data_IF_535556349988
#
_entry.id   IF_535556349988
#
_cell.length_a   1.000
_cell.length_b   1.000
_cell.length_c   1.000
_cell.angle_alpha   90.00
_cell.angle_beta   90.00
_cell.angle_gamma   90.00
#
_symmetry.space_group_name_H-M   'P 1'
#
loop_
_entity.id
_entity.type
_entity.pdbx_description
1 polymer ?
#
# COMPACT_ATOMS: atom_id res chain seq x y z
N UNK A 1 -56.82 5.12 37.49
CA UNK A 1 -56.53 6.24 36.31
C UNK A 1 -54.66 5.98 36.22
N UNK A 2 -53.54 5.39 37.41
CA UNK A 2 -52.80 5.82 37.48
C UNK A 2 -51.93 4.48 36.21
N UNK A 3 -52.35 3.40 35.94
CA UNK A 3 -51.73 1.90 35.39
C UNK A 3 -51.40 2.04 33.89
N UNK A 4 -52.15 3.20 33.12
CA UNK A 4 -52.06 3.34 31.45
C UNK A 4 -50.88 4.26 31.37
N UNK A 5 -50.56 5.07 32.11
CA UNK A 5 -49.21 5.67 31.80
C UNK A 5 -47.56 5.39 32.24
N UNK A 6 -48.13 4.45 33.40
CA UNK A 6 -46.73 3.88 33.21
C UNK A 6 -46.38 2.40 32.09
N UNK A 7 -47.44 2.02 31.68
CA UNK A 7 -47.21 1.03 30.21
C UNK A 7 -47.03 1.94 29.09
N UNK A 8 -47.03 3.42 29.05
CA UNK A 8 -46.67 3.67 27.66
C UNK A 8 -45.40 4.20 27.92
N UNK A 9 -44.67 5.00 28.96
CA UNK A 9 -43.58 5.16 29.41
C UNK A 9 -42.27 4.06 29.34
N UNK A 10 -42.79 2.58 29.84
CA UNK A 10 -42.52 1.84 29.65
C UNK A 10 -41.91 1.77 27.74
N UNK A 11 -42.97 1.42 27.16
CA UNK A 11 -43.13 1.16 25.31
C UNK A 11 -41.97 2.11 25.16
N UNK A 12 -42.35 3.33 25.58
CA UNK A 12 -41.35 4.51 25.18
C UNK A 12 -39.84 4.56 25.49
N UNK A 13 -39.31 3.89 26.89
CA UNK A 13 -38.21 3.54 27.06
C UNK A 13 -37.32 2.38 26.36
N UNK A 14 -38.06 1.26 26.09
CA UNK A 14 -38.04 0.24 25.17
C UNK A 14 -37.46 0.48 23.72
N UNK A 15 -38.22 1.13 22.67
CA UNK A 15 -38.42 1.70 21.93
C UNK A 15 -36.87 2.53 21.48
N UNK A 16 -36.79 3.64 22.39
CA UNK A 16 -35.36 4.23 22.44
C UNK A 16 -34.41 3.36 23.03
N UNK A 17 -34.18 2.05 24.00
CA UNK A 17 -32.83 1.47 23.78
C UNK A 17 -33.01 0.35 22.83
N UNK A 18 -33.68 -0.05 21.94
CA UNK A 18 -33.75 -0.23 20.76
C UNK A 18 -33.40 0.29 19.65
N UNK A 19 -33.54 1.46 19.52
CA UNK A 19 -33.01 2.65 18.29
C UNK A 19 -30.82 3.04 18.80
N UNK A 20 -30.92 2.48 20.01
CA UNK A 20 -29.28 3.19 19.95
C UNK A 20 -28.20 2.00 19.99
N UNK A 21 -28.89 0.84 19.51
CA UNK A 21 -28.14 -0.30 19.78
C UNK A 21 -27.39 -0.20 17.96
N UNK A 22 -28.55 0.36 16.65
CA UNK A 22 -27.91 0.26 15.54
C UNK A 22 -26.97 1.06 15.13
N UNK A 23 -26.54 2.24 15.89
CA UNK A 23 -24.72 2.64 15.33
C UNK A 23 -23.86 1.95 15.84
N UNK A 24 -23.66 0.87 15.71
CA UNK A 24 -22.44 0.61 15.73
C UNK A 24 -21.64 0.13 14.67
N UNK A 25 -20.88 1.30 13.63
CA UNK A 25 -19.46 1.11 13.75
C UNK A 25 -19.52 0.38 12.01
N UNK A 26 -19.85 1.06 10.45
CA UNK A 26 -19.49 1.02 9.72
C UNK A 26 -18.17 1.35 9.40
N UNK A 27 -16.92 1.12 10.35
CA UNK A 27 -15.69 1.59 10.56
C UNK A 27 -14.95 0.62 8.88
N UNK A 28 -15.27 1.19 8.18
CA UNK A 28 -14.49 0.75 6.76
C UNK A 28 -13.06 0.78 7.13
N UNK A 29 -12.77 -0.97 8.17
CA UNK A 29 -11.72 -0.94 8.04
C UNK A 29 -11.38 -1.55 6.80
N UNK A 30 -10.49 -0.96 5.94
CA UNK A 30 -9.82 -1.38 4.72
C UNK A 30 -9.09 -2.85 5.61
N UNK A 31 -9.64 -4.30 4.69
CA UNK A 31 -8.73 -5.58 4.84
C UNK A 31 -7.38 -5.67 4.73
N UNK A 32 -6.88 -5.14 5.37
CA UNK A 32 -5.31 -5.42 5.78
C UNK A 32 -5.24 -6.99 5.94
N UNK A 33 -5.11 -7.53 5.34
CA UNK A 33 -5.34 -8.82 4.89
C UNK A 33 -4.17 -9.20 3.35
N UNK A 34 -3.30 -10.03 4.16
CA UNK A 34 -2.15 -10.53 3.13
C UNK A 34 -2.40 -10.87 1.71
N UNK A 35 -3.85 -10.71 1.50
CA UNK A 35 -4.13 -11.10 0.18
C UNK A 35 -3.65 -9.77 -0.64
N UNK A 36 -3.26 -8.50 0.04
CA UNK A 36 -2.46 -7.88 -1.24
C UNK A 36 -1.51 -8.47 -1.97
N UNK A 37 -0.71 -9.35 -1.24
CA UNK A 37 0.23 -10.17 -1.08
C UNK A 37 0.21 -11.23 -2.30
N UNK A 38 -1.30 -11.56 -2.87
CA UNK A 38 -1.79 -12.53 -3.61
C UNK A 38 -1.35 -11.79 -4.97
N UNK A 39 -0.35 -11.88 -5.28
CA UNK A 39 -0.50 -11.45 -6.86
C UNK A 39 1.66 -12.44 -7.75
N UNK A 40 0.95 -12.25 -9.06
CA UNK A 40 1.99 -12.47 -10.28
C UNK A 40 2.06 -11.41 -11.09
N UNK A 41 3.25 -11.18 -11.43
CA UNK A 41 3.64 -9.68 -12.36
C UNK A 41 4.81 -10.05 -12.48
N UNK A 42 4.94 -10.16 -14.38
CA UNK A 42 6.74 -9.95 -14.83
C UNK A 42 7.47 -8.80 -14.42
N UNK A 43 9.11 -9.12 -13.84
CA UNK A 43 9.80 -8.03 -13.92
C UNK A 43 10.12 -7.50 -15.31
N UNK A 44 11.17 -6.38 -15.26
CA UNK A 44 11.41 -5.72 -16.21
C UNK A 44 12.57 -6.02 -16.65
N UNK A 45 13.09 -7.13 -16.51
CA UNK A 45 14.04 -8.07 -17.16
C UNK A 45 13.39 -9.57 -17.69
N UNK A 46 12.07 -9.80 -17.57
CA UNK A 46 10.98 -10.68 -17.94
C UNK A 46 11.41 -11.80 -17.23
N UNK A 47 11.20 -11.64 -15.62
CA UNK A 47 11.17 -12.70 -14.90
C UNK A 47 10.17 -12.71 -14.32
N UNK A 48 9.43 -14.23 -13.74
CA UNK A 48 8.22 -13.96 -12.96
C UNK A 48 8.22 -13.47 -11.92
N UNK A 49 7.65 -12.68 -10.67
CA UNK A 49 7.51 -11.94 -9.73
C UNK A 49 6.34 -12.85 -9.14
N UNK A 50 6.62 -13.16 -7.38
CA UNK A 50 5.52 -13.29 -7.06
C UNK A 50 5.27 -12.88 -5.66
N UNK A 51 4.39 -11.72 -5.24
CA UNK A 51 4.34 -10.99 -4.42
C UNK A 51 4.13 -11.69 -3.54
N UNK A 52 3.69 -13.10 -2.99
CA UNK A 52 3.67 -13.86 -2.02
C UNK A 52 5.16 -14.48 -1.47
N UNK A 53 5.97 -13.93 -2.26
CA UNK A 53 7.65 -14.12 -1.66
C UNK A 53 7.93 -12.89 -0.84
N UNK A 54 7.10 -11.87 -0.31
CA UNK A 54 7.55 -11.11 0.60
C UNK A 54 6.78 -11.15 1.91
N UNK A 55 5.63 -12.35 1.76
CA UNK A 55 5.64 -12.72 3.10
C UNK A 55 6.67 -13.16 4.15
N UNK A 56 6.36 -12.39 5.28
CA UNK A 56 7.57 -12.95 6.77
C UNK A 56 8.15 -11.82 6.49
N UNK A 57 8.16 -10.59 5.38
CA UNK A 57 9.89 -9.72 5.31
C UNK A 57 9.22 -8.53 5.39
N UNK A 58 10.24 -7.34 5.87
CA UNK A 58 9.53 -6.51 5.84
C UNK A 58 9.99 -6.05 3.84
N UNK A 59 8.91 -5.09 3.32
CA UNK A 59 9.25 -4.77 1.96
C UNK A 59 8.78 -3.18 1.90
N UNK A 60 9.18 -2.65 0.84
CA UNK A 60 8.81 -1.71 0.38
C UNK A 60 8.25 -1.54 -1.20
N UNK A 61 7.07 -1.53 -1.54
CA UNK A 61 6.53 -1.52 -3.20
C UNK A 61 6.78 0.18 -3.27
N UNK A 62 7.51 0.55 -4.72
CA UNK A 62 7.27 2.19 -5.03
C UNK A 62 6.81 1.74 -6.10
N UNK A 63 5.47 2.82 -6.21
CA UNK A 63 4.54 3.17 -7.37
C UNK A 63 4.99 3.97 -7.93
N UNK A 64 5.36 4.14 -9.67
CA UNK A 64 5.73 4.72 -10.46
C UNK A 64 5.40 4.34 -11.88
N UNK A 65 5.04 6.11 -12.42
CA UNK A 65 5.39 5.45 -14.18
C UNK A 65 6.39 6.68 -14.80
N UNK A 66 7.06 6.23 -15.87
CA UNK A 66 7.90 6.77 -16.70
C UNK A 66 7.90 8.55 -16.94
N UNK A 67 6.63 8.89 -17.12
CA UNK A 67 6.33 10.03 -17.56
C UNK A 67 6.23 11.07 -16.38
N UNK A 68 6.21 10.94 -15.25
CA UNK A 68 5.92 11.08 -13.86
C UNK A 68 7.30 11.98 -13.54
N UNK A 69 6.91 13.58 -13.32
CA UNK A 69 8.22 14.14 -12.85
C UNK A 69 8.60 13.89 -11.50
N UNK A 70 7.76 13.53 -10.68
CA UNK A 70 7.77 13.83 -9.49
C UNK A 70 8.49 12.59 -9.15
N UNK A 71 8.35 11.10 -9.52
CA UNK A 71 8.59 10.36 -9.71
C UNK A 71 10.41 9.55 -10.36
N UNK A 72 10.40 10.86 -11.36
CA UNK A 72 12.02 10.83 -11.65
C UNK A 72 12.59 11.74 -10.53
N UNK A 73 11.83 12.74 -10.03
CA UNK A 73 12.58 13.32 -8.49
C UNK A 73 13.12 12.09 -7.60
N UNK A 74 12.21 11.51 -7.53
CA UNK A 74 12.23 11.07 -6.20
C UNK A 74 12.98 9.45 -6.27
N UNK A 75 13.10 9.14 -7.67
CA UNK A 75 13.64 7.69 -7.68
C UNK A 75 15.50 7.84 -7.58
N UNK A 76 16.14 8.97 -7.54
CA UNK A 76 17.34 8.50 -7.14
C UNK A 76 17.32 8.46 -5.21
N UNK A 77 16.32 8.84 -4.33
CA UNK A 77 16.37 8.83 -3.34
C UNK A 77 15.67 7.74 -2.79
N UNK A 78 14.73 6.70 -3.64
CA UNK A 78 14.69 5.22 -3.28
C UNK A 78 15.98 4.45 -3.28
N UNK A 79 16.51 4.93 -4.59
CA UNK A 79 17.67 3.93 -4.77
C UNK A 79 18.48 3.96 -3.60
N UNK A 80 19.32 5.53 -3.26
CA UNK A 80 19.74 5.36 -1.64
C UNK A 80 19.30 4.91 -0.49
N UNK A 81 18.00 5.11 -0.22
CA UNK A 81 17.42 4.54 0.72
C UNK A 81 17.00 2.74 0.70
N UNK A 82 17.41 2.09 -0.54
CA UNK A 82 16.93 0.47 -0.52
C UNK A 82 18.25 0.49 -0.45
N UNK A 83 19.23 1.30 -0.88
CA UNK A 83 20.66 0.88 -1.14
C UNK A 83 21.47 0.82 0.57
N UNK A 84 20.81 1.42 1.28
CA UNK A 84 21.09 1.42 2.55
C UNK A 84 20.18 0.98 3.99
N UNK A 85 19.70 0.22 3.42
CA UNK A 85 18.70 -0.62 3.73
C UNK A 85 18.65 -2.54 3.46
N UNK A 86 19.49 -3.15 3.48
CA UNK A 86 19.75 -4.45 2.72
C UNK A 86 18.99 -5.68 3.39
N UNK A 87 18.14 -5.42 4.71
CA UNK A 87 17.24 -6.63 5.29
C UNK A 87 15.76 -5.94 4.72
N UNK A 88 15.44 -5.03 4.07
CA UNK A 88 13.74 -4.44 3.44
C UNK A 88 14.13 -4.89 1.78
N UNK A 89 13.28 -5.44 1.66
CA UNK A 89 12.80 -5.48 0.37
C UNK A 89 12.49 -4.56 -0.41
N UNK A 90 13.04 -4.17 -1.22
CA UNK A 90 12.49 -3.41 -1.86
C UNK A 90 11.92 -3.31 -3.40
N UNK A 91 11.06 -3.03 -4.42
CA UNK A 91 10.45 -3.37 -5.60
C UNK A 91 9.74 -2.31 -6.00
N UNK A 92 10.20 -1.89 -7.19
CA UNK A 92 9.61 -0.71 -8.11
C UNK A 92 8.14 -1.60 -8.85
N UNK A 93 7.72 -0.38 -8.83
CA UNK A 93 6.41 -1.10 -9.69
C UNK A 93 5.78 0.04 -11.05
N UNK A 94 6.38 -0.34 -11.79
CA UNK A 94 6.15 0.88 -12.87
C UNK A 94 5.11 0.33 -13.93
N UNK A 95 4.04 1.42 -14.03
CA UNK A 95 2.98 1.22 -14.45
C UNK A 95 2.62 2.04 -15.88
N UNK A 96 1.78 2.21 -16.69
CA UNK A 96 1.29 3.18 -17.43
C UNK A 96 2.19 3.58 -18.32
N UNK A 97 2.77 3.09 -18.94
CA UNK A 97 3.90 2.95 -19.87
C UNK A 97 4.48 1.97 -20.69
N UNK A 98 4.95 2.17 -21.93
CA UNK A 98 5.19 0.40 -22.47
C UNK A 98 6.08 0.11 -21.90
N UNK A 99 6.61 -1.08 -21.81
CA UNK A 99 8.06 -2.36 -21.42
C UNK A 99 9.17 -1.30 -21.44
N UNK A 100 9.48 -0.71 -23.05
CA UNK A 100 10.68 -0.34 -23.39
C UNK A 100 10.92 1.32 -22.34
N UNK A 101 10.45 1.94 -22.20
CA UNK A 101 9.96 3.34 -21.81
C UNK A 101 9.88 3.21 -19.91
N UNK A 102 9.03 1.79 -19.71
CA UNK A 102 9.87 1.57 -18.01
C UNK A 102 11.30 0.78 -18.11
N UNK A 103 12.08 0.47 -18.62
CA UNK A 103 13.19 -0.51 -18.64
C UNK A 103 14.09 1.00 -18.70
N UNK A 104 13.68 1.98 -19.70
CA UNK A 104 14.65 3.27 -19.65
C UNK A 104 14.44 4.22 -18.41
N UNK A 105 13.45 4.23 -17.85
CA UNK A 105 13.10 4.83 -16.76
C UNK A 105 13.84 4.33 -15.66
N UNK A 106 14.04 2.96 -15.18
CA UNK A 106 14.89 2.25 -14.20
C UNK A 106 16.20 2.49 -14.40
N UNK A 107 16.83 2.19 -15.76
CA UNK A 107 18.28 2.77 -16.03
C UNK A 107 18.59 3.87 -15.52
N UNK A 108 17.87 5.00 -16.32
CA UNK A 108 18.16 6.54 -16.26
C UNK A 108 18.24 6.87 -14.86
N UNK A 109 17.57 6.06 -13.76
CA UNK A 109 17.56 6.73 -12.67
C UNK A 109 18.09 6.10 -11.64
N UNK A 110 18.66 4.94 -11.92
CA UNK A 110 19.40 4.04 -11.21
C UNK A 110 18.52 3.42 -10.12
N UNK A 111 17.22 2.68 -10.46
CA UNK A 111 16.21 1.84 -9.55
C UNK A 111 16.28 0.80 -9.89
N UNK A 112 17.37 0.15 -11.05
CA UNK A 112 17.19 -1.15 -11.86
C UNK A 112 18.35 -1.76 -10.75
N UNK A 113 18.69 -1.20 -9.61
CA UNK A 113 19.87 -1.88 -8.64
C UNK A 113 18.90 -2.65 -7.87
N UNK A 114 17.12 -2.67 -7.80
CA UNK A 114 16.42 -3.49 -6.95
C UNK A 114 15.60 -4.38 -7.51
N UNK A 115 14.61 -5.15 -7.56
CA UNK A 115 13.78 -5.57 -8.20
C UNK A 115 12.88 -4.50 -8.81
N UNK A 116 12.46 -4.63 -10.03
CA UNK A 116 11.35 -3.71 -10.81
C UNK A 116 10.91 -4.04 -11.60
N UNK A 117 9.00 -4.11 -11.49
CA UNK A 117 8.07 -4.75 -12.10
C UNK A 117 7.56 -4.07 -13.19
N UNK A 118 7.03 -4.50 -14.40
CA UNK A 118 6.04 -4.11 -15.39
C UNK A 118 4.85 -4.20 -15.00
N UNK A 119 3.86 -3.88 -14.63
CA UNK A 119 2.76 -3.22 -14.17
C UNK A 119 2.15 -2.91 -14.96
N UNK A 120 1.77 -3.03 -16.44
CA UNK A 120 1.80 -2.08 -17.95
C UNK A 120 -0.06 -1.83 -17.81
N UNK A 121 -0.76 -2.99 -17.41
CA UNK A 121 -2.28 -2.81 -17.18
C UNK A 121 -2.43 -1.98 -15.82
N UNK A 122 -1.78 -2.29 -14.80
CA UNK A 122 -1.56 -1.38 -13.57
C UNK A 122 -2.76 -2.13 -12.76
N UNK A 123 -2.60 -3.93 -12.34
CA UNK A 123 -3.50 -3.97 -12.12
C UNK A 123 -2.72 -4.93 -10.68
N UNK A 124 -1.18 -4.61 -10.92
CA UNK A 124 -0.82 -4.63 -9.17
C UNK A 124 -1.34 -3.38 -8.20
N UNK A 125 -1.16 -2.06 -9.35
CA UNK A 125 -1.64 -0.59 -8.82
C UNK A 125 -2.97 -0.85 -8.21
N UNK A 126 -3.26 -1.40 -8.85
CA UNK A 126 -5.26 -1.36 -8.39
C UNK A 126 -5.46 -2.28 -7.16
N UNK A 127 -4.84 -3.30 -7.33
CA UNK A 127 -4.46 -4.73 -6.05
C UNK A 127 -4.21 -3.36 -4.85
N UNK A 128 -3.10 -2.57 -4.65
CA UNK A 128 -2.57 -1.61 -3.30
C UNK A 128 -3.31 -0.97 -3.13
N UNK A 129 -4.59 -0.55 -4.17
CA UNK A 129 -5.47 0.81 -3.95
C UNK A 129 -4.45 2.11 -4.78
N UNK A 130 -3.44 1.67 -5.63
CA UNK A 130 -3.17 3.29 -5.95
C UNK A 130 -3.55 3.72 -6.87
N UNK A 131 -3.72 5.05 -6.55
CA UNK A 131 -5.02 6.14 -7.35
C UNK A 131 -3.80 7.42 -8.49
N UNK A 132 -2.83 7.15 -7.62
CA UNK A 132 -2.11 8.26 -8.10
C UNK A 132 -0.53 7.88 -7.47
N UNK A 133 0.47 8.92 -8.58
CA UNK A 133 1.68 8.31 -8.31
C UNK A 133 2.65 9.52 -7.80
N UNK A 134 3.88 9.39 -7.33
CA UNK A 134 4.49 8.11 -6.66
C UNK A 134 3.62 7.80 -5.12
N UNK A 135 3.74 6.31 -4.92
CA UNK A 135 2.96 6.30 -3.97
C UNK A 135 3.88 5.09 -3.63
N UNK A 136 3.68 4.71 -1.97
CA UNK A 136 4.77 3.69 -1.54
C UNK A 136 4.01 2.50 -0.77
N UNK A 137 3.96 1.53 -0.73
CA UNK A 137 3.29 0.31 0.37
C UNK A 137 4.62 -0.34 1.21
N UNK A 138 4.36 0.25 2.00
CA UNK A 138 4.99 -0.36 3.20
C UNK A 138 4.41 -1.95 3.80
N UNK A 139 4.58 -2.82 3.96
CA UNK A 139 4.69 -4.27 3.93
C UNK A 139 5.58 -4.54 4.83
N UNK A 140 5.09 -4.73 6.27
CA UNK A 140 5.18 -5.49 7.54
C UNK A 140 5.53 -6.93 7.77
N UNK A 141 6.27 -7.30 8.40
CA UNK A 141 6.29 -9.40 8.41
C UNK A 141 4.78 -9.34 8.76
N UNK A 142 4.45 -9.12 10.04
CA UNK A 142 3.03 -9.41 10.24
C UNK A 142 1.59 -9.62 8.68
N UNK A 143 2.71 -9.31 7.60
CA UNK A 143 1.21 -8.68 6.31
C UNK A 143 0.49 -7.64 6.53
N UNK A 144 0.91 -6.81 7.60
CA UNK A 144 0.19 -5.28 7.39
C UNK A 144 0.78 -4.55 6.49
N UNK A 145 0.09 -4.01 5.65
CA UNK A 145 0.30 -3.27 4.46
C UNK A 145 -0.29 -1.98 4.66
N UNK A 146 0.78 -0.64 4.61
CA UNK A 146 0.57 0.62 4.71
C UNK A 146 0.76 1.15 3.67
N UNK A 147 0.06 1.82 2.80
CA UNK A 147 -0.10 2.85 1.57
C UNK A 147 0.08 4.15 2.06
N UNK A 148 1.07 4.72 1.59
CA UNK A 148 1.21 6.06 1.42
C UNK A 148 1.19 6.33 -0.37
N UNK A 149 0.36 7.75 -0.37
CA UNK A 149 0.06 8.02 -1.48
C UNK A 149 0.94 9.41 -1.95
N UNK A 150 1.59 9.48 -2.77
CA UNK A 150 2.55 10.96 -3.21
C UNK A 150 3.72 10.93 -2.28
N UNK A 151 5.01 12.17 -2.98
CA UNK A 151 6.20 11.67 -2.66
C UNK A 151 6.65 11.59 -1.04
N UNK A 152 7.39 11.01 -1.06
CA UNK A 152 8.22 11.18 0.74
C UNK A 152 9.12 12.36 0.54
N UNK A 153 10.05 12.46 2.02
CA UNK A 153 10.98 13.30 2.04
C UNK A 153 11.88 11.43 2.07
N UNK A 154 13.38 12.08 1.98
CA UNK A 154 14.44 10.85 2.38
C UNK A 154 14.15 10.48 3.65
N UNK A 155 14.00 11.64 4.76
CA UNK A 155 13.71 11.40 6.23
C UNK A 155 12.60 10.44 6.48
N UNK A 156 11.43 10.59 6.08
CA UNK A 156 10.43 10.36 6.27
C UNK A 156 10.77 8.77 5.67
N UNK A 157 10.63 8.33 4.45
CA UNK A 157 11.10 7.22 3.80
C UNK A 157 12.10 6.29 4.36
N UNK A 158 13.05 6.86 4.81
CA UNK A 158 14.24 5.99 6.06
C UNK A 158 13.56 6.03 7.41
N UNK A 159 12.89 6.32 7.88
CA UNK A 159 12.01 6.20 9.09
C UNK A 159 11.04 5.43 9.03
N UNK A 160 10.13 5.08 7.82
CA UNK A 160 9.22 4.21 7.71
C UNK A 160 10.14 2.77 7.65
N UNK A 161 11.43 2.59 6.44
CA UNK A 161 11.74 1.91 6.06
C UNK A 161 12.34 1.18 7.52
N UNK A 162 13.18 1.96 8.71
CA UNK A 162 13.76 1.61 9.76
C UNK A 162 12.61 1.04 10.53
N UNK A 163 11.11 1.46 10.60
CA UNK A 163 10.35 1.30 11.27
C UNK A 163 9.72 -0.68 10.98
N UNK A 164 9.90 -0.68 10.18
CA UNK A 164 9.88 -2.09 9.29
C UNK A 164 10.89 -3.67 9.68
N UNK A 165 11.94 -2.88 10.34
CA UNK A 165 12.67 -3.96 10.77
C UNK A 165 12.84 -3.89 12.47
N UNK A 166 12.27 -3.01 12.59
CA UNK A 166 12.09 -2.69 14.34
C UNK A 166 10.63 -3.84 15.01
N UNK A 167 9.84 -3.83 13.81
CA UNK A 167 8.68 -5.35 14.60
C UNK A 167 9.38 -6.44 14.83
#
# INVERSE_FOLDING_TARGET
>A
MPREKAFRLHRLVVLLAAAVLLVAGCGSRTPTDGTQLDFTAQTLDGRTFSGASLNGRPAVLWFWAPWCPTCQKDAPLVARVAAANPRVTFVGVGAQGQPSALQDFAAKHGVDSFTELADSDATVWARFGVTRQPAYAFVNPDGRVELVQGSLSEADLSDRVQALTRS
#
